data_IF_677716560926
#
_entry.id   IF_677716560926
#
_cell.length_a   1.000
_cell.length_b   1.000
_cell.length_c   1.000
_cell.angle_alpha   90.00
_cell.angle_beta   90.00
_cell.angle_gamma   90.00
#
_symmetry.space_group_name_H-M   'P 1'
#
loop_
_entity.id
_entity.type
_entity.pdbx_description
1 polymer ?
#
# COMPACT_ATOMS: atom_id res chain seq x y z
N UNK A 1 7.26 -9.33 -8.53
CA UNK A 1 7.26 -10.42 -7.58
C UNK A 1 6.07 -11.02 -7.40
N UNK A 2 5.69 -12.00 -8.05
CA UNK A 2 4.60 -13.41 -7.68
C UNK A 2 4.63 -13.89 -6.14
N UNK A 3 4.22 -14.25 -5.39
CA UNK A 3 4.06 -14.92 -3.77
C UNK A 3 3.27 -14.43 -3.22
N UNK A 4 3.58 -15.41 -2.28
CA UNK A 4 2.67 -14.72 -0.64
C UNK A 4 3.07 -13.20 0.24
N UNK A 5 4.18 -13.25 -0.30
CA UNK A 5 4.47 -11.79 0.64
C UNK A 5 4.28 -10.36 -0.41
N UNK A 6 3.97 -10.93 -1.46
CA UNK A 6 3.47 -9.62 -2.18
C UNK A 6 2.09 -9.34 -1.86
N UNK A 7 1.40 -10.62 -1.85
CA UNK A 7 -0.24 -10.68 -2.08
C UNK A 7 -0.61 -10.06 -0.24
N UNK A 8 0.47 -10.23 0.28
CA UNK A 8 0.36 -9.89 1.59
C UNK A 8 0.12 -8.36 2.17
N UNK A 9 1.14 -7.81 1.36
CA UNK A 9 1.72 -6.66 1.24
C UNK A 9 0.17 -5.78 0.56
N UNK A 10 0.10 -6.48 -0.71
CA UNK A 10 -1.76 -5.40 -1.52
C UNK A 10 -2.69 -5.88 -0.79
N UNK A 11 -2.95 -6.95 0.36
CA UNK A 11 -3.83 -7.13 1.05
C UNK A 11 -4.13 -5.82 2.22
N UNK A 12 -2.94 -5.66 2.92
CA UNK A 12 -2.35 -4.47 3.53
C UNK A 12 -2.72 -2.98 3.20
N UNK A 13 -2.27 -3.31 1.73
CA UNK A 13 -2.33 -1.82 1.11
C UNK A 13 -4.42 -1.65 0.64
N UNK A 14 -4.81 -2.81 -0.20
CA UNK A 14 -5.99 -2.59 -0.33
C UNK A 14 -7.46 -2.39 1.00
N UNK A 15 -6.32 -2.87 2.20
CA UNK A 15 -7.57 -2.54 3.38
C UNK A 15 -7.38 -1.19 3.57
N UNK A 16 -5.65 -0.89 3.58
CA UNK A 16 -5.72 0.47 3.83
C UNK A 16 -6.33 1.68 3.12
N UNK A 17 -6.49 1.57 1.60
CA UNK A 17 -6.98 2.41 0.75
C UNK A 17 -8.63 2.47 1.08
N UNK A 18 -9.10 1.62 1.67
CA UNK A 18 -11.05 1.10 1.58
C UNK A 18 -11.23 1.63 2.40
N UNK A 19 -9.89 1.68 3.79
CA UNK A 19 -10.51 2.67 4.74
C UNK A 19 -10.23 3.55 4.64
N UNK A 20 -9.15 4.25 4.08
CA UNK A 20 -9.10 6.00 3.44
C UNK A 20 -10.63 6.72 3.15
N UNK A 21 -10.61 5.28 1.92
CA UNK A 21 -12.21 5.95 1.23
C UNK A 21 -13.44 6.22 2.60
N UNK A 22 -13.57 5.29 3.13
CA UNK A 22 -14.29 5.35 4.11
C UNK A 22 -14.42 6.11 4.74
N UNK A 23 -13.63 6.47 4.88
CA UNK A 23 -13.28 7.96 6.45
C UNK A 23 -14.66 9.10 6.35
N UNK A 24 -15.05 9.04 7.55
CA UNK A 24 -15.65 9.79 7.78
C UNK A 24 -15.10 11.30 8.73
N UNK A 25 -14.15 11.02 9.30
CA UNK A 25 -13.34 11.80 9.80
C UNK A 25 -12.72 12.96 8.92
N UNK A 26 -12.71 13.87 8.19
CA UNK A 26 -12.42 15.16 7.77
C UNK A 26 -10.74 15.12 8.54
N UNK A 27 -10.14 14.39 9.39
CA UNK A 27 -8.81 14.82 9.59
C UNK A 27 -7.87 14.83 8.48
N UNK A 28 -6.92 15.64 8.43
CA UNK A 28 -5.91 15.78 7.79
C UNK A 28 -4.61 15.12 8.23
N UNK A 29 -4.69 14.48 9.33
CA UNK A 29 -3.40 13.63 10.00
C UNK A 29 -3.19 12.63 9.38
N UNK A 30 -2.13 12.16 8.08
CA UNK A 30 -1.98 10.72 8.05
C UNK A 30 -1.30 10.15 8.36
N UNK A 31 -0.46 10.61 9.87
CA UNK A 31 0.34 9.72 10.56
C UNK A 31 -0.92 9.09 11.26
N UNK A 32 -1.42 10.04 12.20
CA UNK A 32 -2.90 9.13 12.60
C UNK A 32 -3.97 8.07 12.45
N UNK A 33 -3.78 8.43 11.24
CA UNK A 33 -4.41 7.42 10.17
C UNK A 33 -3.96 5.86 9.82
N UNK A 34 -2.63 6.34 9.40
CA UNK A 34 -1.67 5.10 9.03
C UNK A 34 -1.59 3.99 10.31
N UNK A 35 -1.10 4.56 11.92
CA UNK A 35 -1.08 4.63 12.90
C UNK A 35 -2.13 3.58 13.24
N UNK A 36 -3.28 3.84 13.00
CA UNK A 36 -4.79 3.25 13.27
C UNK A 36 -4.87 2.31 12.44
N UNK A 37 -4.73 2.55 11.55
CA UNK A 37 -5.08 1.47 10.12
C UNK A 37 -3.92 -0.12 10.29
N UNK A 38 -3.43 0.68 11.16
CA UNK A 38 -1.91 -0.35 10.98
C UNK A 38 -2.82 -1.24 12.03
N UNK A 39 -2.49 -0.80 13.25
CA UNK A 39 -3.22 -1.60 14.27
C UNK A 39 -4.14 -2.19 14.28
N UNK A 40 -5.38 -1.92 13.64
CA UNK A 40 -6.38 -2.09 13.23
C UNK A 40 -6.15 -3.59 12.22
N UNK A 41 -5.44 -3.64 11.38
CA UNK A 41 -5.03 -4.67 10.58
C UNK A 41 -4.49 -5.84 11.16
N UNK A 42 -3.11 -4.98 12.01
CA UNK A 42 -2.62 -6.71 12.73
C UNK A 42 -3.26 -7.42 14.02
N UNK A 43 -4.75 -6.71 14.64
CA UNK A 43 -5.82 -7.41 14.87
C UNK A 43 -6.78 -8.26 14.93
N UNK A 44 -6.93 -8.05 13.21
CA UNK A 44 -7.95 -8.74 12.38
C UNK A 44 -7.65 -10.24 12.59
N UNK A 45 -6.29 -10.86 12.43
CA UNK A 45 -5.97 -12.13 12.67
C UNK A 45 -6.21 -13.06 11.11
N UNK A 46 -6.05 -11.91 10.20
CA UNK A 46 -5.87 -12.64 8.69
C UNK A 46 -5.35 -13.96 8.57
N UNK A 47 -5.22 -14.42 7.92
CA UNK A 47 -4.28 -15.60 7.45
C UNK A 47 -2.76 -14.58 6.55
N UNK A 48 -3.03 -13.95 5.81
CA UNK A 48 -2.20 -12.76 5.08
C UNK A 48 -1.33 -11.95 6.15
N UNK A 49 -1.84 -11.90 7.22
CA UNK A 49 -1.28 -11.14 9.08
C UNK A 49 -0.19 -12.03 9.26
N UNK A 50 -0.20 -13.63 8.57
CA UNK A 50 0.89 -14.24 8.70
C UNK A 50 2.25 -14.30 8.23
N UNK A 51 2.26 -13.15 7.21
CA UNK A 51 3.18 -12.73 6.47
C UNK A 51 4.78 -12.36 7.50
N UNK A 52 5.40 -12.97 8.12
CA UNK A 52 6.46 -12.12 8.96
C UNK A 52 6.98 -11.00 8.71
N UNK A 53 7.27 -11.46 7.23
CA UNK A 53 8.15 -9.73 6.26
C UNK A 53 7.13 -9.03 6.58
N UNK A 54 5.79 -9.05 6.29
CA UNK A 54 4.94 -7.81 5.99
C UNK A 54 4.13 -7.10 8.04
N UNK A 55 4.46 -7.95 8.65
CA UNK A 55 4.13 -8.01 9.93
C UNK A 55 5.31 -6.90 10.83
N UNK A 56 6.78 -7.22 10.59
CA UNK A 56 7.93 -6.56 10.56
C UNK A 56 7.47 -5.32 10.16
N UNK A 57 7.63 -5.03 8.76
CA UNK A 57 6.99 -4.06 8.36
C UNK A 57 6.28 -2.64 9.04
N UNK A 58 5.08 -3.58 9.36
CA UNK A 58 4.24 -3.09 9.84
C UNK A 58 4.13 -2.30 11.10
N UNK A 59 5.08 -3.36 12.06
CA UNK A 59 5.78 -2.78 13.02
C UNK A 59 6.77 -2.03 12.96
N UNK A 60 7.18 -1.58 12.20
CA UNK A 60 8.34 -0.87 12.17
C UNK A 60 9.50 -0.46 13.22
N UNK A 61 9.86 -1.82 13.59
CA UNK A 61 10.63 -1.85 15.08
C UNK A 61 11.81 -2.74 14.25
N UNK A 62 12.47 -2.46 12.96
CA UNK A 62 13.43 -3.01 12.59
C UNK A 62 14.95 -2.44 13.17
N UNK A 63 15.58 -3.82 13.89
CA UNK A 63 16.88 -3.24 14.51
C UNK A 63 17.65 -3.02 13.06
N UNK A 64 18.77 -2.62 13.38
CA UNK A 64 19.81 -2.03 12.12
C UNK A 64 20.48 -3.71 11.53
N UNK A 65 20.47 -3.32 10.44
CA UNK A 65 20.61 -4.36 9.09
C UNK A 65 19.91 -4.43 8.26
N UNK A 66 19.70 -5.25 7.81
CA UNK A 66 19.21 -5.75 6.56
C UNK A 66 17.97 -5.35 5.97
N UNK A 67 16.88 -5.13 6.44
CA UNK A 67 15.98 -4.39 6.56
C UNK A 67 15.44 -3.35 7.40
N UNK A 68 15.98 -2.37 7.77
CA UNK A 68 16.12 -1.22 9.01
C UNK A 68 15.61 0.17 7.72
N UNK A 69 15.35 0.06 6.39
CA UNK A 69 14.79 0.62 6.33
C UNK A 69 13.26 0.15 5.86
N UNK A 70 12.38 -1.03 6.51
CA UNK A 70 10.99 -1.06 6.94
C UNK A 70 11.03 -0.07 8.14
N UNK A 71 11.35 0.54 9.28
CA UNK A 71 11.16 1.80 9.78
C UNK A 71 10.45 2.60 9.37
N UNK A 72 9.35 2.82 8.68
CA UNK A 72 8.34 3.78 8.15
C UNK A 72 8.42 4.85 8.95
N UNK A 73 8.15 4.83 10.14
CA UNK A 73 7.45 5.48 11.78
C UNK A 73 8.91 6.19 11.70
N UNK A 74 9.98 6.32 11.05
CA UNK A 74 11.20 7.02 11.47
C UNK A 74 11.22 8.39 10.46
N UNK A 75 11.13 9.39 11.43
CA UNK A 75 11.88 10.53 10.64
C UNK A 75 12.86 10.75 9.29
N UNK A 76 13.43 9.54 9.14
CA UNK A 76 14.42 9.73 8.54
C UNK A 76 14.65 7.85 7.73
N UNK A 77 14.27 7.57 6.26
CA UNK A 77 14.12 6.30 5.96
C UNK A 77 16.09 5.71 5.76
N UNK A 78 16.78 4.57 6.49
CA UNK A 78 18.06 4.50 6.14
C UNK A 78 18.72 3.59 5.18
N UNK A 79 18.12 3.91 3.93
CA UNK A 79 18.29 2.98 2.44
C UNK A 79 19.61 2.67 2.64
N UNK A 80 20.48 4.01 2.73
CA UNK A 80 22.18 3.71 2.65
C UNK A 80 22.82 2.26 3.42
N UNK A 81 22.04 2.70 4.49
CA UNK A 81 22.71 1.82 5.72
C UNK A 81 21.87 0.21 5.66
N UNK A 82 21.08 -0.12 5.22
CA UNK A 82 20.47 -1.65 4.33
C UNK A 82 20.94 -2.01 3.48
N UNK A 83 21.39 -0.94 2.18
CA UNK A 83 22.33 -1.67 1.22
C UNK A 83 23.55 -1.74 0.93
N UNK A 84 23.98 -1.16 2.00
CA UNK A 84 25.74 -1.50 2.77
C UNK A 84 25.26 -3.29 3.79
N UNK A 85 24.27 -3.05 4.41
CA UNK A 85 24.13 -4.20 5.18
C UNK A 85 24.16 -5.48 4.60
N UNK A 86 23.21 -5.20 3.00
CA UNK A 86 22.92 -5.98 1.95
C UNK A 86 23.89 -6.63 1.16
N UNK A 87 25.04 -5.74 0.75
CA UNK A 87 26.29 -6.00 0.24
C UNK A 87 25.80 -6.05 -1.35
N UNK A 88 26.34 -7.10 -1.73
CA UNK A 88 26.26 -7.78 -3.42
C UNK A 88 25.28 -8.41 -3.72
N UNK A 89 24.25 -9.04 -2.74
CA UNK A 89 23.22 -10.36 -2.66
C UNK A 89 22.15 -10.14 -1.33
N UNK A 90 20.75 -10.40 -1.42
CA UNK A 90 20.35 -10.32 -0.43
C UNK A 90 18.87 -10.68 -1.04
N UNK A 91 18.40 -11.98 -0.27
CA UNK A 91 17.30 -12.90 -0.58
C UNK A 91 17.66 -13.76 -1.93
N UNK A 92 18.55 -14.43 -2.36
CA UNK A 92 19.20 -14.77 -3.26
C UNK A 92 19.42 -14.35 -4.48
N UNK A 93 18.85 -12.35 -4.25
CA UNK A 93 18.85 -11.97 -5.55
C UNK A 93 20.32 -10.92 -5.50
N UNK A 94 20.95 -10.49 -6.66
CA UNK A 94 21.88 -9.52 -6.74
C UNK A 94 21.27 -8.25 -6.04
N UNK A 95 22.18 -7.34 -5.10
CA UNK A 95 22.19 -5.59 -5.08
C UNK A 95 22.98 -5.36 -5.63
N UNK A 96 22.25 -4.25 -6.23
CA UNK A 96 23.14 -2.75 -6.80
C UNK A 96 23.59 -1.81 -5.42
N UNK A 97 24.54 -1.45 -5.91
CA UNK A 97 24.71 -0.08 -4.74
C UNK A 97 23.93 1.16 -5.06
N UNK A 98 22.91 1.29 -6.00
CA UNK A 98 22.69 2.55 -6.49
C UNK A 98 20.85 2.25 -7.06
N UNK A 99 20.64 1.20 -6.97
CA UNK A 99 19.18 0.95 -7.22
C UNK A 99 18.55 -0.11 -5.58
N UNK A 100 17.72 0.37 -5.35
CA UNK A 100 16.19 0.04 -4.24
C UNK A 100 14.73 0.01 -4.26
N UNK A 101 14.40 -0.52 -3.35
CA UNK A 101 12.66 -0.59 -3.46
C UNK A 101 11.88 -1.35 -4.61
N UNK A 102 12.61 -2.21 -5.75
CA UNK A 102 11.89 -3.35 -6.14
C UNK A 102 11.07 -4.51 -5.75
N UNK A 103 11.91 -4.96 -4.13
CA UNK A 103 11.30 -6.04 -3.22
C UNK A 103 10.12 -5.36 -2.47
N UNK A 104 8.60 -5.96 -2.70
CA UNK A 104 7.67 -5.75 -2.54
C UNK A 104 7.44 -4.85 -0.89
N UNK A 105 8.31 -5.08 0.00
CA UNK A 105 8.08 -5.11 1.49
C UNK A 105 9.23 -3.66 1.46
N UNK A 106 10.14 -3.46 0.92
CA UNK A 106 11.03 -1.91 0.42
C UNK A 106 10.03 -1.21 -0.05
N UNK A 107 9.51 -1.42 -0.94
CA UNK A 107 8.85 -0.70 -2.16
C UNK A 107 7.56 -0.11 -1.29
N UNK A 108 6.70 -0.93 -0.45
CA UNK A 108 5.91 -0.64 0.55
C UNK A 108 6.20 0.37 1.66
N UNK A 109 7.41 -0.12 2.26
CA UNK A 109 7.92 0.76 3.54
C UNK A 109 8.53 2.12 2.96
N UNK A 110 8.69 2.24 1.87
CA UNK A 110 9.33 3.61 1.13
C UNK A 110 7.84 4.28 1.08
N UNK A 111 6.83 3.62 0.23
CA UNK A 111 5.27 4.43 0.24
C UNK A 111 4.53 4.90 1.25
N UNK A 112 4.42 4.25 2.55
CA UNK A 112 4.34 4.61 4.08
C UNK A 112 5.24 5.59 4.27
N UNK A 113 5.97 5.53 4.28
CA UNK A 113 7.40 6.55 4.83
C UNK A 113 6.93 7.95 3.93
N UNK A 114 6.64 7.85 2.64
CA UNK A 114 6.68 8.70 1.95
C UNK A 114 5.08 9.80 2.14
N UNK A 115 4.45 8.68 2.50
CA UNK A 115 2.79 8.96 3.04
C UNK A 115 2.53 9.77 4.48
N UNK A 116 3.35 8.94 5.28
CA UNK A 116 3.14 9.52 6.75
C UNK A 116 3.84 10.34 7.51
N UNK A 117 4.99 11.18 6.72
CA UNK A 117 5.90 12.43 7.34
C UNK A 117 5.51 13.57 6.08
N UNK A 118 3.84 13.26 5.56
CA UNK A 118 3.07 14.65 4.88
C UNK A 118 2.33 15.26 5.53
N UNK A 119 1.74 16.06 4.65
CA UNK A 119 0.47 16.96 4.83
C UNK A 119 -0.71 17.16 3.32
N UNK A 120 0.12 16.53 2.81
CA UNK A 120 -0.52 16.74 0.86
C UNK A 120 -0.05 15.82 0.38
N UNK A 121 -1.37 15.20 -1.02
CA UNK A 121 -0.39 14.40 -2.31
C UNK A 121 0.52 14.69 -2.29
N UNK A 122 0.94 16.00 -2.81
CA UNK A 122 1.69 16.38 -3.61
C UNK A 122 3.17 15.83 -2.85
N UNK A 123 3.20 16.63 -1.33
CA UNK A 123 4.30 16.30 -0.32
C UNK A 123 4.70 14.81 -0.43
N UNK A 124 3.44 13.84 -0.14
CA UNK A 124 3.90 12.51 -0.33
C UNK A 124 4.31 11.92 -1.62
N UNK A 125 3.75 12.34 -2.82
CA UNK A 125 4.65 11.57 -4.40
C UNK A 125 5.75 12.30 -3.91
N UNK A 126 6.42 13.30 -3.85
CA UNK A 126 7.59 14.25 -3.80
C UNK A 126 8.52 13.53 -2.83
N UNK A 127 8.50 13.42 -1.40
CA UNK A 127 8.46 12.70 -0.73
C UNK A 127 9.27 11.43 -0.82
N UNK A 128 8.52 10.08 -1.21
CA UNK A 128 8.68 8.86 -2.12
C UNK A 128 9.44 8.77 -3.25
N UNK A 129 9.10 9.39 -4.03
CA UNK A 129 10.11 9.42 -5.33
C UNK A 129 11.42 10.17 -5.53
N UNK A 130 11.78 10.59 -4.68
CA UNK A 130 13.31 11.51 -3.85
C UNK A 130 13.64 10.24 -3.32
N UNK A 131 13.10 9.14 -3.15
CA UNK A 131 14.09 8.18 -2.80
C UNK A 131 15.39 7.34 -3.71
N UNK A 132 14.61 7.61 -4.83
CA UNK A 132 15.34 7.15 -6.10
C UNK A 132 14.93 5.43 -6.36
N UNK A 133 15.63 5.17 -6.87
CA UNK A 133 15.45 3.44 -7.40
C UNK A 133 14.39 3.19 -7.48
N UNK A 134 13.25 2.14 -7.78
CA UNK A 134 12.28 2.14 -8.08
C UNK A 134 11.24 3.15 -7.93
N UNK A 135 11.32 4.18 -8.73
CA UNK A 135 10.73 5.16 -8.23
C UNK A 135 9.25 5.32 -8.80
N UNK A 136 9.28 4.42 -9.51
CA UNK A 136 7.33 4.46 -10.13
C UNK A 136 6.90 3.56 -9.97
N UNK A 137 7.42 2.90 -9.41
CA UNK A 137 6.55 1.69 -8.35
C UNK A 137 6.08 1.68 -7.02
N UNK A 138 6.79 2.56 -6.33
CA UNK A 138 6.94 3.13 -4.97
C UNK A 138 6.02 4.41 -5.28
N UNK A 139 6.23 5.05 -6.01
CA UNK A 139 5.40 6.31 -6.31
C UNK A 139 4.09 6.33 -6.51
N UNK A 140 3.62 5.12 -7.10
CA UNK A 140 2.54 4.61 -7.45
C UNK A 140 1.59 3.78 -6.38
N UNK A 141 2.24 2.90 -5.36
CA UNK A 141 1.90 2.55 -4.07
C UNK A 141 1.68 3.62 -3.29
N UNK A 142 2.29 4.34 -3.44
CA UNK A 142 2.10 5.79 -2.08
C UNK A 142 0.70 7.13 -2.81
N UNK A 143 0.71 6.60 -4.00
CA UNK A 143 -0.25 7.57 -4.93
C UNK A 143 -2.06 6.79 -4.80
N UNK A 144 -1.54 6.00 -4.38
CA UNK A 144 -2.58 4.67 -4.13
C UNK A 144 -3.58 5.05 -2.71
N UNK A 145 -2.67 5.38 -1.82
CA UNK A 145 -2.86 5.58 -0.34
C UNK A 145 -2.86 7.10 -0.55
N UNK A 146 -2.16 8.10 -0.74
CA UNK A 146 -1.91 9.08 -0.92
C UNK A 146 -3.09 9.88 -1.39
N UNK A 147 -3.88 9.37 -2.39
CA UNK A 147 -5.46 9.93 -3.18
C UNK A 147 -6.31 9.27 -3.08
N UNK A 148 -6.12 8.38 -2.31
CA UNK A 148 -7.59 7.76 -1.27
C UNK A 148 -7.66 8.36 -0.01
N UNK A 149 -6.87 8.98 0.77
CA UNK A 149 -6.68 9.38 1.91
C UNK A 149 -6.94 11.32 1.35
N UNK A 150 -6.39 11.83 0.82
CA UNK A 150 -6.19 13.06 0.51
C UNK A 150 -7.43 13.65 -0.53
N UNK A 151 -7.93 12.48 -1.20
CA UNK A 151 -8.82 12.70 -1.87
C UNK A 151 -7.99 13.13 -3.56
N UNK A 152 -9.39 13.15 -4.46
CA UNK A 152 -9.02 13.62 -5.61
C UNK A 152 -8.82 15.01 -5.75
N UNK A 153 -9.61 16.03 -5.08
CA UNK A 153 -9.46 17.29 -5.29
C UNK A 153 -8.55 17.68 -4.36
N UNK A 154 -8.08 16.89 -3.64
CA UNK A 154 -6.37 17.63 -3.52
C UNK A 154 -5.07 17.18 -4.16
N UNK A 155 -5.11 16.93 -5.21
CA UNK A 155 -4.51 16.23 -6.16
C UNK A 155 -4.17 17.89 -7.32
N UNK A 156 -2.85 17.84 -7.37
CA UNK A 156 -2.53 19.32 -8.70
C UNK A 156 -3.14 18.67 -10.05
N UNK A 157 -3.55 19.92 -10.42
CA UNK A 157 -4.31 19.71 -11.34
C UNK A 157 -3.04 19.93 -12.79
N UNK A 158 -1.96 19.73 -12.11
CA UNK A 158 -0.93 19.68 -13.93
C UNK A 158 -0.83 18.26 -13.40
N UNK A 159 -0.77 17.54 -12.79
CA UNK A 159 -0.59 15.92 -12.90
C UNK A 159 -2.08 15.47 -13.76
N UNK A 160 -2.92 16.24 -13.21
CA UNK A 160 -4.75 15.45 -14.13
C UNK A 160 -4.63 15.47 -15.27
N UNK A 161 -4.03 16.63 -15.74
CA UNK A 161 -3.68 17.22 -17.21
C UNK A 161 -2.94 16.39 -18.08
N UNK A 162 -1.56 15.80 -17.06
CA UNK A 162 -0.41 15.49 -17.88
C UNK A 162 -1.26 13.71 -17.65
N UNK A 163 -1.99 13.33 -16.90
CA UNK A 163 -2.65 11.65 -17.01
C UNK A 163 -3.65 11.82 -18.40
N UNK A 164 -4.41 12.96 -18.34
CA UNK A 164 -5.96 12.87 -19.33
C UNK A 164 -4.88 12.54 -21.06
N UNK A 165 -3.81 13.23 -21.27
CA UNK A 165 -2.71 13.44 -22.25
C UNK A 165 -2.95 11.49 -22.80
N UNK A 166 -2.98 10.77 -22.00
CA UNK A 166 -2.78 8.97 -22.12
C UNK A 166 -3.94 7.96 -21.48
N UNK A 167 -4.84 8.86 -21.16
CA UNK A 167 -5.64 7.86 -20.41
C UNK A 167 -7.11 8.26 -20.61
N UNK A 168 -7.55 9.68 -21.62
CA UNK A 168 -8.81 10.04 -21.86
C UNK A 168 -9.48 9.84 -20.83
N UNK A 169 -9.32 10.21 -19.40
CA UNK A 169 -10.20 9.95 -18.42
C UNK A 169 -10.95 8.61 -18.12
N UNK A 170 -9.98 7.44 -18.70
CA UNK A 170 -10.61 5.87 -18.42
C UNK A 170 -10.56 5.60 -16.65
N UNK A 171 -9.59 5.93 -16.41
CA UNK A 171 -8.96 5.68 -14.86
C UNK A 171 -9.73 6.01 -13.89
N UNK A 172 -10.56 7.60 -14.21
CA UNK A 172 -11.34 8.43 -13.37
C UNK A 172 -12.95 7.75 -13.72
N UNK A 173 -13.02 7.28 -14.91
CA UNK A 173 -14.51 6.81 -15.10
C UNK A 173 -14.69 5.27 -14.61
N UNK A 174 -13.86 4.42 -14.59
CA UNK A 174 -13.67 3.33 -13.41
C UNK A 174 -13.67 3.51 -12.17
N UNK A 175 -12.63 4.38 -11.43
CA UNK A 175 -12.77 4.70 -10.77
C UNK A 175 -14.20 5.10 -9.96
N UNK A 176 -15.13 5.75 -10.29
CA UNK A 176 -16.11 5.91 -10.50
C UNK A 176 -17.56 5.00 -10.50
N UNK A 177 -16.97 4.04 -11.68
CA UNK A 177 -17.75 2.50 -11.83
C UNK A 177 -17.39 1.74 -10.89
N UNK A 178 -16.11 1.46 -10.40
CA UNK A 178 -15.93 0.73 -9.09
C UNK A 178 -16.42 1.29 -7.96
N UNK A 179 -16.28 2.75 -7.66
CA UNK A 179 -17.10 2.91 -6.61
C UNK A 179 -18.85 2.96 -6.45
N UNK A 180 -19.54 2.94 -7.60
CA UNK A 180 -21.22 3.23 -7.82
C UNK A 180 -21.36 1.69 -7.49
N UNK A 181 -20.19 0.72 -8.02
CA UNK A 181 -21.22 -0.71 -8.23
C UNK A 181 -20.55 -1.64 -7.43
N UNK A 182 -20.53 -0.88 -5.93
CA UNK A 182 -19.33 -1.31 -4.85
C UNK A 182 -20.62 -2.64 -3.95
N UNK A 183 -20.25 -3.53 -3.32
CA UNK A 183 -21.58 -3.81 -2.23
C UNK A 183 -21.77 -2.83 -1.12
N UNK A 184 -23.23 -2.88 -0.81
CA UNK A 184 -23.05 -1.91 0.09
C UNK A 184 -23.24 -2.44 1.54
N UNK A 185 -22.73 -3.80 1.52
CA UNK A 185 -22.45 -4.39 2.74
C UNK A 185 -21.70 -5.60 2.46
N UNK A 186 -20.65 -5.75 2.98
CA UNK A 186 -20.04 -7.05 3.36
C UNK A 186 -20.43 -7.56 4.59
N UNK A 187 -21.53 -8.55 4.71
CA UNK A 187 -21.99 -9.57 5.34
C UNK A 187 -21.15 -10.78 5.20
N UNK A 188 -20.85 -11.72 6.10
CA UNK A 188 -19.95 -13.21 6.28
C UNK A 188 -21.23 -13.54 4.87
N UNK A 189 -20.11 -14.27 3.85
CA UNK A 189 -21.22 -15.01 2.67
C UNK A 189 -22.06 -16.35 3.61
N UNK A 190 -23.22 -15.93 3.30
CA UNK A 190 -23.88 -17.08 3.64
C UNK A 190 -23.69 -18.49 3.10
N UNK A 191 -23.70 -19.53 3.50
CA UNK A 191 -22.74 -20.82 2.56
C UNK A 191 -24.22 -20.81 2.32
N UNK A 192 -24.03 -21.17 0.81
CA UNK A 192 -24.32 -21.50 0.15
C UNK A 192 -24.89 -23.51 -0.13
N UNK A 193 -25.87 -23.38 1.18
CA UNK A 193 -26.81 -24.89 1.42
C UNK A 193 -27.53 -25.23 0.68
N UNK A 194 -27.77 -25.77 -0.59
CA UNK A 194 -28.97 -26.04 -1.08
C UNK A 194 -28.03 -27.34 -2.60
N UNK A 195 -27.41 -28.10 -1.71
CA UNK A 195 -27.54 -29.54 -2.43
C UNK A 195 -27.93 -30.64 -1.93
N UNK A 196 -29.95 -30.21 -1.64
CA UNK A 196 -30.86 -31.45 -2.16
C UNK A 196 -32.14 -31.59 -2.47
N UNK A 197 -32.21 -31.93 -3.46
CA UNK A 197 -33.47 -32.11 -4.30
C UNK A 197 -33.89 -32.24 -5.69
N UNK A 198 -33.02 -32.63 -6.12
CA UNK A 198 -33.73 -33.07 -7.41
C UNK A 198 -33.47 -34.89 -7.88
N UNK A 199 -33.65 -35.16 -7.45
CA UNK A 199 -34.08 -37.04 -8.10
C UNK A 199 -35.26 -37.07 -8.47
N UNK A 200 -35.34 -37.70 -9.76
CA UNK A 200 -36.43 -38.34 -10.36
C UNK A 200 -37.83 -37.50 -10.66
N UNK A 201 -37.68 -37.55 -12.19
CA UNK A 201 -38.49 -38.08 -13.15
C UNK A 201 -38.54 -37.95 -14.66
N UNK A 202 -38.22 -38.50 -15.39
CA UNK A 202 -38.61 -38.74 -16.91
C UNK A 202 -37.05 -38.91 -17.57
#
# INVERSE_FOLDING_TARGET
HPGRIAAAACAFLGFAVARAIRREDGSADPKAFLDSVTEEFLQLGLPEASCPELMRLLRSLEPKGKEQCWNWRSPKLEVRGTLAARGSSYNGYPCSPNYFGSYCIDGLGIALWGFYHTTSFMEAIVRCINVLGDADTTGAICGQLAGAFYGHSGIDKRLLRQLDVWDDGDIACRAALLYATRPRSFGPAEHAESAEGCTQQL
#
